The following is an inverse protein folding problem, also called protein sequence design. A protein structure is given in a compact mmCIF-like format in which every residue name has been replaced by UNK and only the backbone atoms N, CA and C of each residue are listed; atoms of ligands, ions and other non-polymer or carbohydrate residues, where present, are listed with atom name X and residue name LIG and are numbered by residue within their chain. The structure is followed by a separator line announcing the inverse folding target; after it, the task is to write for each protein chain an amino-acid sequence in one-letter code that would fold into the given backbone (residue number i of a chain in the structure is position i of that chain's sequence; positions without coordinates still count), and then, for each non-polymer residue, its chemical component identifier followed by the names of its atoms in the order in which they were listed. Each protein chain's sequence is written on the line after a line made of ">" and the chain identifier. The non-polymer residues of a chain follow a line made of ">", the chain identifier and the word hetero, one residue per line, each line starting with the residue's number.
data_IF_246736682227
#
_entry.id   IF_246736682227
#
_cell.length_a   1.000
_cell.length_b   1.000
_cell.length_c   1.000
_cell.angle_alpha   90.00
_cell.angle_beta   90.00
_cell.angle_gamma   90.00
#
_symmetry.space_group_name_H-M   'P 1'
#
loop_
_entity.id
_entity.type
_entity.pdbx_description
1 polymer ?
#
# COMPACT_ATOMS: atom_id res chain seq x y z
N UNK A 1 -14.57 -11.04 7.74
CA UNK A 1 -12.74 -12.55 8.15
C UNK A 1 -13.89 -13.71 8.54
N UNK A 2 -13.46 -14.58 7.90
CA UNK A 2 -14.37 -16.18 8.20
C UNK A 2 -14.12 -16.59 9.91
N UNK A 3 -14.32 -15.58 10.88
CA UNK A 3 -15.21 -16.03 12.08
C UNK A 3 -16.17 -15.94 12.21
N UNK A 4 -16.66 -17.16 13.14
CA UNK A 4 -17.94 -16.86 14.13
C UNK A 4 -17.98 -15.85 13.52
N UNK A 5 -19.50 -15.73 12.95
CA UNK A 5 -20.78 -14.36 12.67
C UNK A 5 -20.91 -13.81 13.54
N UNK A 6 -20.96 -13.95 14.46
CA UNK A 6 -21.53 -13.13 16.39
C UNK A 6 -20.83 -12.09 16.34
N UNK A 7 -18.95 -12.42 16.35
CA UNK A 7 -18.34 -11.72 16.34
C UNK A 7 -18.11 -10.25 15.70
N UNK A 8 -18.90 -10.33 14.11
CA UNK A 8 -19.19 -9.19 13.30
C UNK A 8 -20.37 -8.62 13.68
N UNK A 9 -21.31 -9.21 14.50
CA UNK A 9 -22.68 -9.23 14.55
C UNK A 9 -22.59 -8.17 16.00
N UNK A 10 -22.37 -8.53 16.74
CA UNK A 10 -22.28 -8.30 18.24
C UNK A 10 -21.16 -7.59 18.61
N UNK A 11 -20.08 -7.55 18.12
CA UNK A 11 -18.90 -6.96 18.59
C UNK A 11 -17.88 -6.24 17.31
N UNK A 12 -18.64 -6.12 16.20
CA UNK A 12 -18.01 -5.03 14.90
C UNK A 12 -16.66 -5.34 14.58
N UNK A 13 -16.46 -6.62 14.64
CA UNK A 13 -14.89 -7.14 14.19
C UNK A 13 -15.43 -7.19 12.80
N UNK A 14 -14.63 -6.66 11.49
CA UNK A 14 -14.75 -6.06 10.85
C UNK A 14 -13.49 -5.48 10.09
N UNK A 15 -13.24 -5.74 8.66
CA UNK A 15 -12.37 -4.68 7.76
C UNK A 15 -13.04 -3.46 7.43
N UNK A 16 -12.12 -2.46 7.89
CA UNK A 16 -12.66 -0.74 7.98
C UNK A 16 -11.64 -0.24 6.78
N UNK A 17 -10.18 -0.25 6.71
CA UNK A 17 -9.52 0.18 6.10
C UNK A 17 -8.90 1.96 7.17
N UNK A 18 -7.89 2.17 6.43
CA UNK A 18 -7.39 3.71 7.38
C UNK A 18 -6.91 4.49 6.33
N UNK A 19 -6.34 4.70 5.41
CA UNK A 19 -6.03 5.71 4.38
C UNK A 19 -7.64 5.92 3.72
N UNK A 20 -8.54 5.66 3.80
CA UNK A 20 -9.87 5.81 3.13
C UNK A 20 -9.63 7.72 2.67
N UNK A 21 -9.86 8.80 3.35
CA UNK A 21 -9.53 9.99 2.92
C UNK A 21 -8.07 10.34 1.49
N UNK A 22 -7.52 9.64 1.83
CA UNK A 22 -6.16 9.99 1.02
C UNK A 22 -6.53 8.75 -0.07
N UNK A 23 -6.90 7.89 -0.22
CA UNK A 23 -7.31 7.11 -1.43
C UNK A 23 -8.78 8.00 -2.15
N UNK A 24 -9.47 8.17 -1.57
CA UNK A 24 -10.34 8.81 -2.41
C UNK A 24 -9.98 10.17 -2.96
N UNK A 25 -9.08 11.34 -2.64
CA UNK A 25 -8.39 11.90 -3.24
C UNK A 25 -7.59 11.78 -4.29
N UNK A 26 -6.82 10.63 -4.17
CA UNK A 26 -6.36 10.51 -5.24
C UNK A 26 -6.64 9.40 -6.78
N UNK A 27 -8.00 8.89 -5.84
CA UNK A 27 -8.62 8.36 -6.87
C UNK A 27 -9.59 9.35 -7.71
N UNK A 28 -9.69 10.36 -6.76
CA UNK A 28 -10.55 11.73 -7.58
C UNK A 28 -9.91 12.35 -8.78
N UNK A 29 -8.66 12.73 -8.42
CA UNK A 29 -7.27 13.07 -8.91
C UNK A 29 -7.27 12.29 -10.47
N UNK A 30 -6.68 11.07 -10.10
CA UNK A 30 -7.03 9.90 -11.13
C UNK A 30 -8.09 10.59 -12.28
N UNK A 31 -9.26 10.42 -11.72
CA UNK A 31 -10.60 10.15 -13.00
C UNK A 31 -10.21 11.51 -13.67
N UNK A 32 -10.01 12.50 -13.17
CA UNK A 32 -9.90 14.35 -13.67
C UNK A 32 -8.85 13.77 -14.78
N UNK A 33 -7.46 12.99 -14.50
CA UNK A 33 -6.05 12.71 -15.28
C UNK A 33 -6.54 12.26 -16.46
N UNK A 34 -7.24 11.31 -16.09
CA UNK A 34 -7.53 10.03 -17.15
C UNK A 34 -8.90 10.66 -17.82
N UNK A 35 -9.79 11.47 -17.68
CA UNK A 35 -11.09 11.82 -18.33
C UNK A 35 -12.10 10.42 -18.26
N UNK A 36 -12.02 9.81 -16.99
CA UNK A 36 -13.04 8.48 -16.97
C UNK A 36 -13.59 8.39 -15.79
N UNK A 37 -14.64 8.48 -15.37
CA UNK A 37 -15.33 8.58 -14.53
C UNK A 37 -15.90 7.02 -13.84
N UNK A 38 -15.70 6.35 -14.98
CA UNK A 38 -15.61 4.82 -14.30
C UNK A 38 -14.52 3.89 -14.59
N UNK A 39 -13.51 4.12 -13.40
CA UNK A 39 -12.21 4.39 -13.39
C UNK A 39 -12.00 2.80 -12.53
N UNK A 40 -11.49 1.72 -12.75
CA UNK A 40 -11.02 0.90 -11.67
C UNK A 40 -9.59 0.77 -11.20
N UNK A 41 -9.40 1.16 -10.19
CA UNK A 41 -8.25 1.70 -9.61
C UNK A 41 -7.61 0.76 -8.42
N UNK A 42 -6.05 0.90 -8.46
CA UNK A 42 -5.48 0.06 -7.34
C UNK A 42 -5.00 1.68 -7.00
N UNK A 43 -5.15 1.92 -5.46
CA UNK A 43 -4.61 2.70 -5.03
C UNK A 43 -3.06 2.06 -3.80
N UNK A 44 -2.37 2.44 -3.72
CA UNK A 44 -1.14 2.75 -2.98
C UNK A 44 -0.44 3.16 -2.48
N UNK A 45 -0.73 3.54 -0.98
CA UNK A 45 -0.69 4.91 -0.15
C UNK A 45 0.67 4.02 0.76
N UNK A 46 1.65 4.95 0.43
CA UNK A 46 3.08 4.27 1.04
C UNK A 46 3.46 5.28 1.73
N UNK A 47 3.00 5.67 3.51
CA UNK A 47 3.51 6.27 4.10
C UNK A 47 4.41 5.30 5.47
N UNK A 48 4.51 6.33 6.38
CA UNK A 48 4.71 5.70 7.83
C UNK A 48 3.85 4.06 7.82
N UNK A 49 2.27 4.20 8.11
CA UNK A 49 1.48 3.53 7.73
C UNK A 49 1.53 3.23 5.75
N UNK A 50 1.18 1.60 5.81
CA UNK A 50 1.04 1.72 4.24
C UNK A 50 -0.27 0.69 4.17
N UNK A 51 -0.79 0.82 2.93
CA UNK A 51 -1.87 0.47 2.36
C UNK A 51 -2.03 0.67 0.98
N UNK A 52 -3.12 -0.72 0.44
CA UNK A 52 -4.03 -0.46 -0.84
C UNK A 52 -5.33 -0.63 -0.47
N UNK A 53 -5.79 0.03 -1.58
CA UNK A 53 -7.05 -0.20 -1.99
C UNK A 53 -7.32 -0.22 -3.12
N UNK A 54 -8.53 -1.45 -3.43
CA UNK A 54 -9.24 -2.22 -4.76
C UNK A 54 -10.45 -1.28 -4.90
N UNK A 55 -10.31 -0.22 -5.74
CA UNK A 55 -11.65 0.45 -6.36
C UNK A 55 -12.21 0.16 -7.67
N UNK A 56 -13.54 0.19 -7.54
CA UNK A 56 -14.31 -0.36 -8.67
C UNK A 56 -15.11 0.81 -9.22
N UNK A 57 -15.00 0.44 -10.65
CA UNK A 57 -15.72 1.42 -11.63
C UNK A 57 -17.14 2.77 -10.86
N UNK A 58 -17.49 2.38 -9.65
CA UNK A 58 -18.69 3.01 -9.09
C UNK A 58 -17.87 3.91 -8.19
N UNK A 59 -16.65 4.19 -8.12
CA UNK A 59 -15.73 4.79 -6.80
C UNK A 59 -15.97 4.10 -5.63
N UNK A 60 -16.58 2.61 -5.60
CA UNK A 60 -16.58 2.03 -4.41
C UNK A 60 -15.28 1.36 -4.20
N UNK A 61 -14.52 1.38 -2.64
CA UNK A 61 -13.53 0.68 -2.05
C UNK A 61 -14.29 -0.62 -1.94
N UNK A 62 -13.60 -1.76 -2.64
CA UNK A 62 -14.23 -3.67 -2.41
C UNK A 62 -13.43 -4.05 -1.45
N UNK A 63 -12.17 -3.56 -1.33
CA UNK A 63 -11.53 -4.17 -0.46
C UNK A 63 -9.82 -3.51 -0.03
N UNK A 64 -9.31 -3.64 0.93
CA UNK A 64 -8.66 -2.91 1.39
C UNK A 64 -7.40 -3.85 2.23
N UNK A 65 -6.06 -3.36 1.93
CA UNK A 65 -5.07 -4.10 3.00
C UNK A 65 -4.87 -3.67 4.84
N UNK A 66 -5.53 -2.66 4.89
CA UNK A 66 -5.40 -2.36 6.17
C UNK A 66 -6.37 -2.70 7.20
N UNK A 67 -7.20 -4.20 8.01
CA UNK A 67 -7.74 -4.34 8.02
C UNK A 67 -8.69 -3.93 9.39
N UNK A 68 -8.90 -4.97 10.57
CA UNK A 68 -9.66 -4.77 11.60
C UNK A 68 -8.65 -3.53 12.73
N UNK A 69 -7.39 -3.37 12.12
CA UNK A 69 -6.51 -2.44 12.73
C UNK A 69 -5.29 -1.92 11.79
N UNK A 70 -4.58 -1.56 12.05
CA UNK A 70 -3.67 -1.17 11.52
C UNK A 70 -2.33 -1.67 11.11
N UNK A 71 -2.37 -3.19 11.67
CA UNK A 71 -1.38 -4.19 11.75
C UNK A 71 -0.89 -5.02 10.31
N UNK A 72 -2.08 -5.44 9.65
CA UNK A 72 -2.65 -5.87 8.37
C UNK A 72 -2.26 -5.50 7.37
N UNK A 73 -1.57 -6.76 6.35
CA UNK A 73 -1.71 -5.85 4.87
C UNK A 73 -0.59 -5.93 4.80
N UNK A 74 0.25 -4.62 4.41
CA UNK A 74 1.79 -4.40 3.87
C UNK A 74 2.79 -4.23 4.81
N UNK A 75 3.76 -4.91 4.54
CA UNK A 75 4.63 -4.41 5.49
C UNK A 75 5.28 -3.27 6.09
N UNK A 76 5.63 -2.39 6.78
CA UNK A 76 5.59 -0.90 7.30
C UNK A 76 6.85 -0.63 7.83
N UNK A 77 7.10 0.65 8.41
CA UNK A 77 8.65 0.89 8.71
C UNK A 77 8.58 -0.12 9.79
N UNK A 78 7.98 -0.07 11.00
CA UNK A 78 7.75 -0.82 11.91
C UNK A 78 6.74 -2.11 12.30
N UNK A 79 5.96 -2.09 11.25
CA UNK A 79 4.87 -3.26 11.68
C UNK A 79 5.25 -4.47 10.51
N UNK A 80 4.89 -5.64 11.36
CA UNK A 80 5.10 -6.71 10.38
C UNK A 80 4.29 -6.89 9.35
N UNK A 81 3.17 -6.12 8.86
CA UNK A 81 1.59 -6.36 8.00
C UNK A 81 1.59 -7.86 8.26
N UNK A 82 0.69 -8.52 6.95
CA UNK A 82 0.49 -9.84 7.02
C UNK A 82 1.32 -10.66 7.69
N UNK A 83 0.70 -11.85 8.71
CA UNK A 83 1.51 -13.07 9.12
C UNK A 83 0.31 -14.12 9.45
N UNK A 84 1.09 -15.70 9.47
CA UNK A 84 0.56 -16.30 9.62
C UNK A 84 -0.23 -16.33 11.31
N UNK A 85 -1.33 -16.46 11.56
CA UNK A 85 -1.77 -16.22 13.03
C UNK A 85 -1.43 -17.29 13.57
N UNK A 86 -0.67 -18.71 13.25
CA UNK A 86 -0.21 -19.75 14.42
C UNK A 86 1.47 -18.77 14.61
N UNK A 87 2.28 -17.86 14.44
CA UNK A 87 3.08 -17.47 14.67
C UNK A 87 2.78 -16.72 16.00
N UNK A 88 1.81 -15.71 16.03
CA UNK A 88 1.39 -15.49 17.71
C UNK A 88 1.47 -16.50 18.97
N UNK A 89 0.55 -17.56 18.27
CA UNK A 89 0.68 -18.28 19.41
C UNK A 89 1.60 -19.33 19.92
N UNK A 90 2.30 -19.43 18.86
CA UNK A 90 3.98 -20.06 19.10
C UNK A 90 4.90 -18.99 19.90
N UNK A 91 4.50 -18.19 19.86
CA UNK A 91 5.74 -16.99 20.13
C UNK A 91 5.05 -16.81 22.00
N UNK A 92 3.38 -16.89 22.21
CA UNK A 92 3.01 -17.20 23.73
C UNK A 92 3.21 -18.29 24.01
N UNK A 93 2.99 -19.43 23.64
CA UNK A 93 2.89 -20.58 23.79
C UNK A 93 4.34 -21.51 23.99
N UNK A 94 4.81 -21.20 22.92
CA UNK A 94 6.41 -22.05 23.27
C UNK A 94 7.71 -20.96 23.38
N UNK A 95 7.73 -20.10 22.62
CA UNK A 95 8.77 -19.06 23.19
C UNK A 95 8.48 -18.37 25.04
N UNK A 96 7.17 -18.23 25.41
CA UNK A 96 7.19 -17.52 26.75
C UNK A 96 6.61 -15.79 26.41
N UNK A 97 6.41 -15.18 25.90
CA UNK A 97 6.25 -13.99 25.45
C UNK A 97 4.92 -13.66 26.19
N UNK A 98 4.91 -12.92 26.69
CA UNK A 98 3.57 -12.46 27.06
C UNK A 98 2.78 -11.55 25.45
N UNK A 99 1.21 -11.78 25.53
CA UNK A 99 1.20 -11.00 24.43
C UNK A 99 0.89 -9.45 24.12
N UNK A 100 0.85 -8.75 25.26
CA UNK A 100 1.67 -7.59 25.23
C UNK A 100 3.02 -7.43 24.49
N UNK A 101 3.61 -8.21 24.45
CA UNK A 101 5.39 -7.94 24.10
C UNK A 101 5.19 -8.54 22.85
N UNK A 102 4.40 -9.62 22.42
CA UNK A 102 3.63 -10.10 20.92
C UNK A 102 3.49 -8.56 20.28
N UNK A 103 2.38 -8.11 20.75
CA UNK A 103 1.95 -6.96 20.35
C UNK A 103 2.56 -6.01 19.88
N UNK A 104 3.54 -5.62 20.75
CA UNK A 104 4.36 -4.55 20.43
C UNK A 104 5.73 -4.97 19.25
N UNK A 105 6.07 -6.14 19.62
CA UNK A 105 7.24 -6.90 18.26
C UNK A 105 6.45 -6.48 17.09
N UNK A 106 5.22 -7.13 16.82
CA UNK A 106 4.71 -7.19 15.71
C UNK A 106 4.39 -5.73 14.83
N UNK A 107 4.13 -4.57 16.02
CA UNK A 107 4.23 -3.22 15.85
C UNK A 107 4.69 -2.37 15.77
N UNK A 108 5.91 -2.53 16.48
CA UNK A 108 7.26 -1.51 16.63
C UNK A 108 8.42 -1.76 16.28
N UNK A 109 8.25 -3.50 16.40
CA UNK A 109 9.92 -3.99 16.16
C UNK A 109 9.74 -4.81 15.02
N UNK A 110 8.94 -5.20 14.29
CA UNK A 110 9.01 -5.50 12.82
C UNK A 110 9.07 -4.56 11.56
N UNK A 111 8.75 -5.36 10.55
CA UNK A 111 8.42 -4.23 9.02
C UNK A 111 10.25 -4.04 9.11
N UNK A 112 10.28 -2.81 8.16
CA UNK A 112 11.93 -2.77 7.53
C UNK A 112 12.79 -2.81 8.85
N UNK A 113 12.37 -2.08 10.00
CA UNK A 113 12.94 -1.76 11.22
C UNK A 113 13.54 -3.48 11.65
N UNK A 114 12.67 -4.39 12.03
CA UNK A 114 13.30 -5.91 12.31
C UNK A 114 13.75 -6.18 10.92
N UNK A 115 13.99 -5.88 9.85
CA UNK A 115 14.59 -6.95 9.00
C UNK A 115 16.11 -6.40 8.64
N UNK A 116 15.63 -4.83 8.56
CA UNK A 116 17.18 -4.25 7.34
C UNK A 116 17.48 -3.08 9.11
N UNK A 117 17.17 -3.05 10.03
CA UNK A 117 17.85 -1.76 11.23
C UNK A 117 17.34 -0.83 11.11
N UNK A 118 16.31 -0.45 10.17
CA UNK A 118 16.19 1.00 9.73
C UNK A 118 14.59 0.52 9.51
N UNK A 119 13.93 1.97 10.14
CA UNK A 119 12.31 2.25 9.64
C UNK A 119 12.16 3.27 8.30
N UNK A 120 13.28 3.72 8.07
CA UNK A 120 13.09 4.80 7.22
C UNK A 120 13.64 4.24 5.66
N UNK A 121 13.21 4.04 4.62
CA UNK A 121 13.40 3.19 3.51
C UNK A 121 14.97 4.13 2.60
N UNK A 122 15.14 5.39 2.75
CA UNK A 122 16.16 5.87 2.45
C UNK A 122 17.52 5.55 2.84
N UNK A 123 17.35 5.17 4.17
CA UNK A 123 18.69 3.93 4.94
C UNK A 123 18.73 2.98 4.54
N UNK A 124 17.65 2.15 4.22
CA UNK A 124 17.68 0.75 3.45
C UNK A 124 17.74 0.98 2.26
N UNK A 125 17.52 1.94 1.34
CA UNK A 125 18.05 1.98 -0.18
C UNK A 125 19.81 2.04 -0.26
N UNK A 126 20.06 3.01 0.53
CA UNK A 126 21.86 3.45 1.03
C UNK A 126 22.56 2.27 0.65
N UNK A 127 21.87 1.67 2.63
CA UNK A 127 22.88 0.11 2.38
C UNK A 127 22.31 -0.97 1.69
N UNK A 128 21.52 -0.77 0.94
CA UNK A 128 21.16 -2.06 -0.18
C UNK A 128 22.32 -1.56 -1.31
N UNK A 129 21.91 -0.40 -1.82
CA UNK A 129 23.19 -0.09 -2.73
C UNK A 129 24.80 0.04 -2.32
N UNK A 130 25.03 -0.74 -1.13
CA UNK A 130 26.57 -0.71 -0.21
C UNK A 130 26.44 -2.67 -0.47
N UNK A 131 25.32 -2.80 -0.82
CA UNK A 131 25.74 -4.62 -0.91
C UNK A 131 24.91 -5.10 0.22
N UNK A 132 24.15 -4.76 1.09
CA UNK A 132 24.00 -4.95 2.24
C UNK A 132 22.65 -6.15 2.43
N UNK A 133 23.16 -7.37 2.62
CA UNK A 133 22.13 -8.54 2.06
C UNK A 133 20.71 -8.65 3.14
N UNK A 134 20.95 -8.10 3.93
CA UNK A 134 19.71 -7.56 4.91
C UNK A 134 18.59 -6.39 4.19
N UNK A 135 19.18 -5.28 4.11
CA UNK A 135 19.07 -4.54 3.80
C UNK A 135 18.06 -4.58 2.53
N UNK A 136 18.76 -5.25 1.30
CA UNK A 136 18.55 -6.15 -0.01
C UNK A 136 17.30 -7.03 0.19
N UNK A 137 17.15 -7.87 0.90
CA UNK A 137 16.02 -8.58 1.55
C UNK A 137 14.84 -8.07 2.17
N UNK A 138 15.22 -6.82 2.95
CA UNK A 138 13.91 -6.08 3.22
C UNK A 138 13.14 -5.29 2.13
N UNK A 139 14.21 -4.55 1.37
CA UNK A 139 13.26 -4.31 0.09
C UNK A 139 12.63 -5.62 -0.58
N UNK A 140 13.16 -6.31 -0.99
CA UNK A 140 12.42 -7.81 -1.83
C UNK A 140 11.33 -8.42 -1.30
N UNK A 141 10.94 -7.90 0.10
CA UNK A 141 10.30 -8.63 0.92
C UNK A 141 8.79 -7.51 0.90
N UNK A 142 9.20 -5.99 1.15
CA UNK A 142 8.24 -5.05 1.21
C UNK A 142 7.89 -5.09 -0.03
N UNK A 143 8.49 -5.05 -1.84
CA UNK A 143 7.82 -5.09 -2.80
C UNK A 143 7.15 -5.80 -3.21
N UNK A 144 7.69 -7.16 -2.96
CA UNK A 144 6.85 -8.57 -2.91
C UNK A 144 5.68 -8.75 -2.26
N UNK A 145 5.44 -7.80 -1.35
CA UNK A 145 3.87 -8.10 -0.35
C UNK A 145 3.02 -7.25 -1.46
N UNK A 146 3.54 -5.43 -2.24
CA UNK A 146 3.13 -4.89 -2.71
C UNK A 146 2.43 -5.54 -4.25
N UNK A 147 3.66 -6.11 -4.38
CA UNK A 147 3.61 -7.21 -5.85
C UNK A 147 2.05 -7.83 -5.77
N UNK A 148 2.26 -8.84 -4.52
CA UNK A 148 1.30 -9.53 -4.37
C UNK A 148 -0.45 -9.17 -4.15
N UNK A 149 -0.22 -8.09 -3.61
CA UNK A 149 -1.64 -7.31 -3.58
C UNK A 149 -2.25 -6.87 -5.01
N UNK A 150 -0.91 -6.03 -5.66
CA UNK A 150 -1.53 -5.88 -7.11
C UNK A 150 -2.29 -6.74 -7.97
N UNK A 151 -1.87 -8.12 -7.50
CA UNK A 151 -2.02 -9.29 -8.26
C UNK A 151 -3.47 -9.73 -7.99
N UNK A 152 -3.20 -9.57 -6.62
CA UNK A 152 -5.23 -9.90 -5.83
C UNK A 152 -5.95 -8.87 -6.33
N UNK A 153 -5.55 -7.81 -5.99
CA UNK A 153 -6.22 -6.56 -6.50
C UNK A 153 -7.05 -6.85 -7.80
N UNK A 154 -6.05 -6.76 -8.74
CA UNK A 154 -6.29 -6.72 -10.50
C UNK A 154 -7.53 -8.21 -10.59
N UNK A 155 -6.98 -9.46 -9.88
CA UNK A 155 -8.30 -10.52 -9.96
C UNK A 155 -9.61 -10.12 -8.90
N UNK A 156 -9.51 -9.61 -8.13
CA UNK A 156 -11.13 -8.98 -7.18
C UNK A 156 -11.65 -7.74 -8.17
N UNK A 157 -11.13 -6.73 -8.63
CA UNK A 157 -11.19 -5.81 -9.78
C UNK A 157 -12.01 -6.46 -10.99
N UNK A 158 -11.44 -7.67 -11.48
CA UNK A 158 -11.62 -8.82 -12.90
C UNK A 158 -11.24 -7.33 -14.24
N UNK A 159 -9.49 -7.00 -13.47
CA UNK A 159 -8.71 -5.90 -14.00
C UNK A 159 -8.89 -4.87 -14.01
N UNK A 160 -8.18 -3.45 -14.40
CA UNK A 160 -7.92 -2.39 -13.77
C UNK A 160 -7.39 -1.64 -15.14
N UNK A 161 -7.40 -0.35 -14.62
CA UNK A 161 -7.29 1.24 -15.72
C UNK A 161 -6.13 1.82 -15.00
N UNK A 162 -5.75 1.63 -13.85
CA UNK A 162 -4.71 2.19 -13.27
C UNK A 162 -4.20 1.76 -11.87
N UNK A 163 -2.90 1.91 -11.54
CA UNK A 163 -2.47 1.84 -10.11
C UNK A 163 -1.70 3.35 -10.09
N UNK A 164 -2.17 3.67 -8.69
CA UNK A 164 -2.02 5.69 -8.24
C UNK A 164 -0.74 5.32 -6.98
N UNK A 165 0.01 5.13 -7.39
CA UNK A 165 1.32 5.60 -5.89
C UNK A 165 1.07 6.92 -5.68
N UNK A 166 1.36 6.63 -4.27
CA UNK A 166 0.65 8.16 -2.73
C UNK A 166 1.75 7.90 -1.99
N UNK A 167 1.42 9.37 -0.96
CA UNK A 167 2.28 9.41 -0.02
C UNK A 167 4.18 9.14 -0.11
N UNK A 168 4.16 9.30 1.48
CA UNK A 168 5.91 9.26 1.40
C UNK A 168 6.69 8.65 0.40
N UNK A 169 6.88 7.23 0.51
CA UNK A 169 7.22 6.44 -0.35
C UNK A 169 6.85 6.32 -1.83
N UNK A 170 5.27 6.38 -1.86
CA UNK A 170 4.72 5.83 -3.02
C UNK A 170 5.24 7.27 -4.00
N UNK A 171 5.27 8.63 -3.59
CA UNK A 171 5.63 10.04 -4.14
C UNK A 171 7.20 9.64 -4.27
N UNK A 172 8.26 9.68 -3.47
CA UNK A 172 9.58 9.96 -3.67
C UNK A 172 10.13 9.21 -3.74
N UNK A 173 10.02 7.24 -3.90
CA UNK A 173 10.84 6.07 -4.11
C UNK A 173 10.66 5.33 -5.62
N UNK A 174 11.57 5.90 -6.29
CA UNK A 174 11.98 5.57 -7.65
C UNK A 174 11.85 3.70 -7.64
N UNK A 175 12.86 3.54 -6.63
CA UNK A 175 13.55 2.07 -6.25
C UNK A 175 12.07 0.58 -6.20
N UNK A 176 11.30 1.30 -4.95
CA UNK A 176 9.81 0.70 -4.75
C UNK A 176 9.06 0.56 -5.73
N UNK A 177 9.05 1.80 -6.11
CA UNK A 177 7.55 1.67 -7.51
C UNK A 177 8.12 0.61 -8.79
N UNK A 178 9.61 0.55 -8.91
CA UNK A 178 9.91 -0.09 -9.78
C UNK A 178 10.29 -1.49 -9.54
N UNK A 179 10.00 -1.81 -8.44
CA UNK A 179 10.40 -3.46 -7.95
C UNK A 179 8.80 -3.89 -7.70
N UNK A 180 8.03 -3.18 -7.01
CA UNK A 180 6.75 -3.39 -7.03
C UNK A 180 5.88 -3.34 -8.40
N UNK A 181 6.46 -3.02 -9.50
CA UNK A 181 5.90 -3.46 -10.47
C UNK A 181 6.44 -3.80 -11.80
N UNK A 182 7.38 -4.44 -11.09
CA UNK A 182 8.71 -5.15 -11.96
C UNK A 182 8.08 -7.02 -12.30
N UNK A 183 8.16 -7.87 -13.97
CA UNK A 183 7.15 -8.48 -14.18
C UNK A 183 6.22 -9.05 -14.11
N UNK A 184 5.00 -7.55 -14.28
CA UNK A 184 3.75 -7.68 -13.85
C UNK A 184 3.46 -7.39 -15.52
N UNK A 185 4.04 -7.27 -16.78
CA UNK A 185 3.84 -7.66 -18.21
C UNK A 185 2.22 -8.41 -18.33
N UNK A 186 2.08 -9.71 -18.20
CA UNK A 186 1.55 -10.36 -18.38
C UNK A 186 0.00 -9.84 -17.62
N UNK A 187 0.07 -8.81 -16.66
CA UNK A 187 -1.29 -8.60 -16.45
C UNK A 187 -1.57 -6.70 -17.34
N UNK A 188 -0.45 -6.77 -17.92
CA UNK A 188 -0.49 -5.17 -19.03
C UNK A 188 -0.14 -4.18 -17.90
N UNK A 189 0.64 -4.31 -16.85
CA UNK A 189 1.22 -3.46 -16.49
C UNK A 189 3.24 -3.49 -16.84
N UNK A 190 3.16 -2.02 -17.30
CA UNK A 190 4.93 -2.26 -17.53
C UNK A 190 5.17 -0.82 -16.80
N UNK A 191 6.10 -0.46 -16.14
CA UNK A 191 6.27 0.94 -15.77
C UNK A 191 7.45 1.21 -16.94
N UNK A 192 7.63 2.84 -16.99
CA UNK A 192 8.57 3.91 -17.64
C UNK A 192 9.50 3.91 -16.65
N UNK A 193 11.00 3.08 -16.75
CA UNK A 193 11.96 3.23 -15.34
C UNK A 193 12.10 4.76 -16.08
N UNK A 194 13.07 5.26 -16.98
CA UNK A 194 13.19 6.84 -17.28
C UNK A 194 12.20 7.49 -16.70
N UNK A 195 10.70 7.71 -16.91
CA UNK A 195 9.80 8.83 -16.48
C UNK A 195 9.94 8.35 -14.59
N UNK A 196 9.52 6.97 -14.33
CA UNK A 196 10.08 6.83 -13.20
C UNK A 196 11.07 7.63 -12.05
N UNK A 197 12.22 7.60 -12.45
CA UNK A 197 13.49 8.35 -12.11
C UNK A 197 13.17 9.72 -12.35
N UNK A 198 13.17 10.33 -13.27
CA UNK A 198 12.87 11.69 -13.74
C UNK A 198 11.82 12.31 -12.96
N UNK A 199 9.93 11.64 -12.82
CA UNK A 199 9.08 12.45 -11.74
C UNK A 199 9.90 12.00 -9.93
N UNK A 200 10.56 11.48 -9.93
CA UNK A 200 10.91 11.56 -8.34
C UNK A 200 10.65 12.48 -7.66
N UNK A 201 9.85 12.76 -6.11
CA UNK A 201 9.34 13.79 -6.21
C UNK A 201 8.79 14.78 -6.99
N UNK A 202 7.85 14.56 -7.45
CA UNK A 202 7.30 15.06 -8.00
C UNK A 202 5.99 16.24 -7.12
N UNK A 203 5.14 17.38 -7.54
CA UNK A 203 4.50 18.28 -6.60
C UNK A 203 3.31 18.06 -7.60
N UNK A 204 3.24 17.40 -8.62
CA UNK A 204 2.06 17.24 -9.75
C UNK A 204 1.75 15.82 -10.03
N UNK A 205 0.49 15.84 -10.39
CA UNK A 205 0.42 14.36 -10.89
C UNK A 205 0.90 13.99 -12.17
N UNK A 206 1.77 12.77 -12.02
CA UNK A 206 2.18 12.57 -13.39
C UNK A 206 1.86 10.92 -14.07
N UNK A 207 2.01 10.73 -15.11
CA UNK A 207 2.10 9.01 -15.49
C UNK A 207 3.59 8.63 -15.92
N UNK A 208 3.64 7.24 -15.42
CA UNK A 208 4.83 6.74 -15.57
C UNK A 208 4.76 5.81 -15.98
N UNK A 209 3.79 5.21 -16.58
CA UNK A 209 3.62 3.80 -17.50
C UNK A 209 4.95 4.06 -18.95
N UNK A 210 4.98 2.31 -19.15
CA UNK A 210 5.82 2.83 -21.11
C UNK A 210 4.48 2.80 -21.74
N UNK A 211 4.57 3.25 -23.00
CA UNK A 211 4.23 3.58 -24.06
C UNK A 211 2.79 1.99 -24.62
N UNK A 212 3.37 0.53 -24.17
CA UNK A 212 2.69 0.06 -24.18
C UNK A 212 2.09 -0.71 -22.85
N UNK A 213 2.16 -0.39 -21.81
CA UNK A 213 1.69 -0.50 -20.78
C UNK A 213 0.12 -0.27 -20.81
N UNK A 214 -0.83 -0.98 -21.07
CA UNK A 214 -2.36 -1.37 -20.83
C UNK A 214 -2.78 -0.12 -19.56
N UNK A 215 -2.54 -1.03 -18.42
CA UNK A 215 -2.45 -0.36 -17.14
C UNK A 215 -1.71 0.99 -17.32
N UNK A 216 -2.34 2.14 -16.63
CA UNK A 216 -1.90 3.53 -16.13
C UNK A 216 -1.40 3.28 -15.26
N UNK A 217 -0.05 3.50 -14.79
CA UNK A 217 0.22 3.90 -13.96
C UNK A 217 0.56 5.89 -13.37
N UNK A 218 0.34 6.05 -11.86
CA UNK A 218 0.37 7.18 -11.91
C UNK A 218 1.05 7.42 -10.24
N UNK A 219 1.93 8.72 -10.63
CA UNK A 219 1.93 9.41 -9.08
C UNK A 219 0.93 10.40 -8.81
N UNK A 220 0.42 10.64 -7.82
CA UNK A 220 -0.37 11.59 -7.67
C UNK A 220 -0.39 12.11 -6.13
N UNK A 221 0.50 13.24 -5.82
CA UNK A 221 0.65 13.55 -4.11
C UNK A 221 -0.16 13.87 -4.00
N UNK A 222 -0.69 13.40 -2.70
CA UNK A 222 -2.16 13.34 -1.49
C UNK A 222 -2.18 14.45 -1.04
N UNK A 223 -3.05 15.16 -0.89
CA UNK A 223 -3.16 15.88 -0.09
C UNK A 223 -4.95 15.73 1.03
N UNK A 224 -4.93 15.15 2.10
CA UNK A 224 -5.67 14.89 2.69
C UNK A 224 -6.44 16.09 3.69
N UNK A 225 -5.57 17.24 3.90
CA UNK A 225 -6.52 18.27 4.24
C UNK A 225 -7.38 19.11 3.27
N UNK A 226 -7.03 18.99 1.90
CA UNK A 226 -7.87 19.79 0.89
C UNK A 226 -9.23 18.57 1.00
N UNK A 227 -8.93 17.28 1.27
CA UNK A 227 -10.35 16.61 1.05
C UNK A 227 -11.05 16.62 2.19
N UNK A 228 -10.50 16.51 3.30
CA UNK A 228 -11.36 17.19 4.32
C UNK A 228 -12.20 18.30 4.20
N UNK A 229 -11.40 19.32 3.92
CA UNK A 229 -11.95 20.18 3.82
C UNK A 229 -13.17 20.41 3.30
N UNK A 230 -12.80 19.74 1.69
CA UNK A 230 -14.06 19.48 0.48
C UNK A 230 -15.29 18.59 1.36
N UNK A 231 -15.04 17.91 1.58
CA UNK A 231 -16.12 16.86 2.79
C UNK A 231 -16.75 18.02 3.55
N UNK A 232 -16.02 18.67 4.30
CA UNK A 232 -16.67 19.47 5.40
C UNK A 232 -17.29 20.22 4.67
N UNK A 233 -17.09 21.13 4.01
CA UNK A 233 -17.79 22.17 3.07
C UNK A 233 -19.22 21.49 2.21
N UNK A 234 -18.92 20.42 1.65
CA UNK A 234 -20.45 19.47 1.28
C UNK A 234 -21.28 18.83 2.72
N UNK A 235 -20.70 18.99 3.16
CA UNK A 235 -22.11 18.60 4.78
C UNK A 235 -22.34 19.69 5.10
N UNK A 236 -22.07 20.96 5.14
CA UNK A 236 -22.58 22.02 5.62
C UNK A 236 -23.50 22.59 4.73
N UNK A 237 -24.17 22.72 3.59
CA UNK A 237 -24.85 23.41 2.61
C UNK A 237 -25.46 22.84 2.25
#
# INVERSE_FOLDING_TARGET
>A
YAIPKKFYTDNSIRVYGLHGTSDKFVYNEAKKILKNDHLKAITIHLGNGASMAAVNENGESIDTTLGFGPLCGLVMGTRSGDIDPSVIFYMVEELGFSLQEVKNILNKESGMLGLGGSSDARDINEKCEQGDADAKLTLELYTYRIKKYIGSYFAALNGIDTIIFTAGLGENDAVVRSWSCKNLEALGIKLDEEANVKFNHTKVPVEIQAPESKVKILIIPTNEELEIAQQTYELIQ
#
